data_IF_349295649028
#
_entry.id   IF_349295649028
#
_cell.length_a   1.000
_cell.length_b   1.000
_cell.length_c   1.000
_cell.angle_alpha   90.00
_cell.angle_beta   90.00
_cell.angle_gamma   90.00
#
_symmetry.space_group_name_H-M   'P 1'
#
loop_
_entity.id
_entity.type
_entity.pdbx_description
1 polymer ?
2 polymer ?
3 non-polymer ?
4 non-polymer ?
#
loop_
_entity_poly.entity_id
_entity_poly.type
_entity_poly.pdbx_seq_one_letter_code
_entity_poly.pdbx_strand_id
2 'polyribonucleotide' 'GCGACUCGGGGUGCCCUCCAUUGCACUCCGGAGGCUGAGAAAUACCCGUAUCACCUGAUCUGGAUAAUGCCAGCGUAGGGAAGUCGC' ?
#
# COMPACT_ATOMS: atom_id res chain seq x y z
N UNK A 5 21.61 -6.41 13.02
CA UNK A 5 22.59 -6.52 11.91
C UNK A 5 23.24 -5.16 11.55
N UNK A 6 24.41 -5.23 10.93
CA UNK A 6 25.15 -4.02 10.54
C UNK A 6 24.58 -3.47 9.24
N UNK A 7 24.60 -2.15 9.07
CA UNK A 7 24.08 -1.54 7.85
C UNK A 7 24.92 -2.03 6.70
N UNK A 8 24.38 -1.97 5.49
CA UNK A 8 25.14 -2.43 4.34
C UNK A 8 24.57 -1.71 3.15
N UNK A 9 25.32 -1.62 2.07
CA UNK A 9 24.79 -0.95 0.88
C UNK A 9 23.68 -1.81 0.32
N UNK A 10 23.75 -3.10 0.62
CA UNK A 10 22.79 -4.06 0.11
C UNK A 10 21.75 -4.53 1.12
N UNK A 11 20.48 -4.43 0.73
CA UNK A 11 19.39 -4.89 1.57
C UNK A 11 18.97 -6.25 1.03
N UNK A 12 18.52 -7.13 1.93
CA UNK A 12 18.08 -8.44 1.53
C UNK A 12 16.59 -8.54 1.66
N UNK A 13 15.91 -8.81 0.55
CA UNK A 13 14.46 -8.91 0.53
C UNK A 13 13.99 -10.33 0.25
N UNK A 14 12.97 -10.78 0.98
CA UNK A 14 12.41 -12.11 0.77
C UNK A 14 10.89 -12.16 1.05
N UNK A 15 10.29 -13.32 0.82
CA UNK A 15 8.86 -13.51 0.99
C UNK A 15 8.24 -12.88 -0.26
N UNK A 16 9.07 -12.74 -1.28
CA UNK A 16 8.62 -12.18 -2.54
C UNK A 16 7.77 -13.25 -3.21
N UNK A 17 6.83 -12.82 -4.03
CA UNK A 17 5.99 -13.75 -4.78
C UNK A 17 6.93 -14.48 -5.74
N UNK A 18 6.92 -15.80 -5.64
CA UNK A 18 7.80 -16.61 -6.46
C UNK A 18 7.43 -16.78 -7.95
N UNK A 19 6.23 -16.38 -8.34
CA UNK A 19 5.81 -16.54 -9.75
C UNK A 19 6.15 -15.32 -10.59
N UNK A 20 6.80 -14.35 -9.97
CA UNK A 20 7.19 -13.13 -10.65
C UNK A 20 8.51 -13.37 -11.34
N UNK A 21 8.57 -13.03 -12.63
CA UNK A 21 9.76 -13.20 -13.47
C UNK A 21 10.94 -12.38 -12.99
N UNK A 22 12.12 -12.92 -13.23
CA UNK A 22 13.34 -12.25 -12.82
C UNK A 22 13.31 -10.78 -13.23
N UNK A 23 12.98 -10.54 -14.51
CA UNK A 23 12.96 -9.20 -15.05
C UNK A 23 11.86 -8.25 -14.59
N UNK A 24 10.71 -8.80 -14.21
CA UNK A 24 9.62 -7.96 -13.71
C UNK A 24 9.99 -7.60 -12.29
N UNK A 25 10.60 -8.58 -11.61
CA UNK A 25 11.06 -8.39 -10.24
C UNK A 25 12.06 -7.25 -10.24
N UNK A 26 13.12 -7.38 -11.04
CA UNK A 26 14.14 -6.36 -11.15
C UNK A 26 13.47 -5.01 -11.42
N UNK A 27 12.72 -4.92 -12.53
CA UNK A 27 12.02 -3.69 -12.92
C UNK A 27 11.15 -3.16 -11.81
N UNK A 28 10.24 -4.00 -11.34
CA UNK A 28 9.31 -3.62 -10.28
C UNK A 28 10.04 -3.25 -9.01
N UNK A 29 11.11 -3.97 -8.69
CA UNK A 29 11.87 -3.68 -7.48
C UNK A 29 12.58 -2.34 -7.56
N UNK A 30 12.99 -1.95 -8.77
CA UNK A 30 13.64 -0.65 -8.95
C UNK A 30 12.59 0.43 -8.71
N UNK A 31 11.32 0.08 -8.94
CA UNK A 31 10.20 0.99 -8.76
C UNK A 31 9.97 1.35 -7.30
N UNK A 32 9.90 0.33 -6.46
CA UNK A 32 9.72 0.52 -5.04
C UNK A 32 10.90 1.22 -4.40
N UNK A 33 12.11 0.77 -4.73
CA UNK A 33 13.33 1.29 -4.11
C UNK A 33 14.15 2.46 -4.64
N UNK A 34 13.80 3.03 -5.79
CA UNK A 34 14.58 4.16 -6.33
C UNK A 34 14.68 5.30 -5.32
N UNK A 35 13.52 5.81 -4.96
CA UNK A 35 13.34 6.87 -4.00
C UNK A 35 14.49 7.16 -3.07
N UNK A 36 14.94 6.10 -2.38
CA UNK A 36 15.99 6.16 -1.38
C UNK A 36 17.42 6.42 -1.80
N UNK A 37 17.77 6.13 -3.03
CA UNK A 37 19.14 6.38 -3.44
C UNK A 37 19.44 5.77 -4.78
N UNK A 38 20.63 6.08 -5.28
CA UNK A 38 21.06 5.56 -6.57
C UNK A 38 21.35 4.08 -6.36
N UNK A 39 20.71 3.25 -7.16
CA UNK A 39 20.89 1.82 -7.06
C UNK A 39 21.95 1.41 -8.06
N UNK A 40 22.77 0.45 -7.68
CA UNK A 40 23.82 -0.04 -8.54
C UNK A 40 23.38 -1.32 -9.23
N UNK A 41 22.41 -2.01 -8.66
CA UNK A 41 21.95 -3.25 -9.27
C UNK A 41 20.99 -4.03 -8.39
N UNK A 42 20.20 -4.90 -9.03
CA UNK A 42 19.23 -5.74 -8.35
C UNK A 42 19.52 -7.14 -8.84
N UNK A 43 19.82 -8.04 -7.93
CA UNK A 43 20.14 -9.40 -8.31
C UNK A 43 19.08 -10.42 -7.93
N UNK A 44 18.45 -11.00 -8.94
CA UNK A 44 17.40 -12.00 -8.74
C UNK A 44 17.77 -13.42 -9.21
N UNK A 45 17.33 -14.42 -8.46
CA UNK A 45 17.60 -15.80 -8.78
C UNK A 45 16.35 -16.59 -8.48
N UNK A 46 15.94 -17.44 -9.43
CA UNK A 46 14.75 -18.25 -9.24
C UNK A 46 15.11 -19.68 -8.93
N UNK A 47 16.39 -19.90 -8.67
CA UNK A 47 16.87 -21.24 -8.33
C UNK A 47 16.29 -21.63 -6.97
N UNK A 48 15.79 -22.84 -6.88
CA UNK A 48 15.22 -23.35 -5.65
C UNK A 48 15.81 -22.65 -4.43
N UNK A 49 17.13 -22.72 -4.29
CA UNK A 49 17.80 -22.10 -3.16
C UNK A 49 17.46 -20.62 -3.01
N UNK A 50 17.63 -19.86 -4.08
CA UNK A 50 17.40 -18.42 -4.02
C UNK A 50 16.16 -17.81 -4.62
N UNK A 51 15.11 -18.60 -4.82
CA UNK A 51 13.89 -18.04 -5.39
C UNK A 51 13.09 -17.27 -4.34
N UNK A 52 12.33 -16.29 -4.81
CA UNK A 52 11.55 -15.49 -3.88
C UNK A 52 12.40 -14.51 -3.09
N UNK A 53 13.67 -14.37 -3.45
CA UNK A 53 14.53 -13.44 -2.74
C UNK A 53 15.17 -12.51 -3.73
N UNK A 54 15.85 -11.49 -3.22
CA UNK A 54 16.51 -10.51 -4.07
C UNK A 54 17.47 -9.66 -3.25
N UNK A 55 18.44 -9.07 -3.92
CA UNK A 55 19.41 -8.21 -3.26
C UNK A 55 19.44 -6.88 -4.00
N UNK A 56 19.24 -5.79 -3.27
CA UNK A 56 19.30 -4.49 -3.91
C UNK A 56 20.55 -3.78 -3.43
N UNK A 57 21.45 -3.51 -4.38
CA UNK A 57 22.70 -2.84 -4.09
C UNK A 57 22.58 -1.34 -4.24
N UNK A 58 22.85 -0.63 -3.15
CA UNK A 58 22.75 0.83 -3.11
C UNK A 58 24.11 1.51 -3.13
N UNK A 59 24.20 2.61 -3.86
CA UNK A 59 25.44 3.37 -3.94
C UNK A 59 25.76 3.87 -2.53
N UNK A 60 24.71 4.25 -1.78
CA UNK A 60 24.88 4.74 -0.42
C UNK A 60 24.32 3.77 0.60
N UNK A 61 24.91 3.74 1.79
CA UNK A 61 24.41 2.86 2.84
C UNK A 61 23.30 3.62 3.55
N UNK A 62 23.41 4.95 3.63
CA UNK A 62 22.38 5.75 4.27
C UNK A 62 21.10 5.38 3.53
N UNK A 63 21.24 5.21 2.22
CA UNK A 63 20.14 4.85 1.34
C UNK A 63 19.46 3.54 1.71
N UNK A 64 20.23 2.50 1.97
CA UNK A 64 19.66 1.21 2.33
C UNK A 64 18.85 1.28 3.63
N UNK A 65 19.42 1.92 4.64
CA UNK A 65 18.75 2.08 5.91
C UNK A 65 17.45 2.81 5.59
N UNK A 66 17.61 3.90 4.85
CA UNK A 66 16.51 4.75 4.43
C UNK A 66 15.44 3.93 3.72
N UNK A 67 15.86 2.86 3.06
CA UNK A 67 14.92 2.01 2.34
C UNK A 67 14.31 0.95 3.27
N UNK A 68 15.16 0.14 3.87
CA UNK A 68 14.70 -0.92 4.77
C UNK A 68 13.74 -0.40 5.85
N UNK A 69 14.16 0.65 6.55
CA UNK A 69 13.35 1.18 7.62
C UNK A 69 11.98 1.55 7.11
N UNK A 70 11.93 2.21 5.97
CA UNK A 70 10.65 2.64 5.41
C UNK A 70 9.80 1.55 4.74
N UNK A 71 10.39 0.75 3.86
CA UNK A 71 9.62 -0.28 3.17
C UNK A 71 9.40 -1.61 3.89
N UNK A 72 9.83 -1.69 5.14
CA UNK A 72 9.67 -2.92 5.92
C UNK A 72 8.22 -3.39 6.05
N UNK A 73 7.93 -4.57 5.51
CA UNK A 73 6.59 -5.13 5.57
C UNK A 73 5.62 -4.61 4.53
N UNK A 74 6.07 -3.66 3.73
CA UNK A 74 5.21 -3.07 2.72
C UNK A 74 4.81 -4.07 1.64
N UNK A 75 3.55 -3.96 1.17
CA UNK A 75 3.03 -4.83 0.14
C UNK A 75 3.81 -4.68 -1.13
N UNK A 76 3.83 -5.81 -1.81
CA UNK A 76 4.53 -6.04 -3.06
C UNK A 76 3.79 -7.21 -3.73
N UNK A 77 3.32 -6.95 -4.95
CA UNK A 77 2.58 -7.94 -5.77
C UNK A 77 1.71 -8.95 -5.01
N UNK A 78 0.78 -8.56 -4.15
CA UNK A 78 -0.06 -9.55 -3.47
C UNK A 78 0.54 -10.09 -2.18
N UNK A 79 1.76 -9.69 -1.81
CA UNK A 79 2.22 -10.18 -0.50
C UNK A 79 3.30 -9.27 0.09
N UNK A 80 3.43 -9.21 1.43
CA UNK A 80 4.44 -8.36 2.01
C UNK A 80 5.81 -8.82 1.59
N UNK A 81 6.78 -8.03 1.96
CA UNK A 81 8.18 -8.26 1.71
C UNK A 81 8.99 -7.92 2.96
N UNK A 82 9.90 -8.80 3.33
CA UNK A 82 10.78 -8.60 4.47
C UNK A 82 12.09 -8.03 3.95
N UNK A 83 12.72 -7.20 4.77
CA UNK A 83 13.98 -6.59 4.40
C UNK A 83 14.92 -6.58 5.59
N UNK A 84 16.17 -6.93 5.32
CA UNK A 84 17.23 -6.96 6.32
C UNK A 84 18.43 -6.48 5.58
N UNK A 85 19.50 -6.22 6.32
CA UNK A 85 20.74 -5.80 5.70
C UNK A 85 21.39 -7.08 5.24
N UNK A 86 21.99 -7.06 4.04
CA UNK A 86 22.65 -8.25 3.54
C UNK A 86 23.75 -8.60 4.55
N UNK A 87 24.09 -9.89 4.66
CA UNK A 87 25.09 -10.34 5.61
C UNK A 87 26.50 -9.89 5.27
N UNK A 88 26.76 -9.76 3.98
CA UNK A 88 28.09 -9.36 3.52
C UNK A 88 28.02 -8.51 2.26
N UNK A 89 29.02 -7.66 2.04
CA UNK A 89 29.04 -6.83 0.85
C UNK A 89 28.90 -7.69 -0.39
N UNK A 90 28.43 -7.09 -1.47
CA UNK A 90 28.27 -7.80 -2.72
C UNK A 90 29.56 -7.53 -3.48
N UNK A 91 29.92 -8.42 -4.42
CA UNK A 91 31.16 -8.26 -5.17
C UNK A 91 31.35 -6.86 -5.69
N UNK A 92 30.39 -6.36 -6.46
CA UNK A 92 30.43 -5.02 -7.03
C UNK A 92 30.80 -3.95 -5.99
N UNK A 93 30.51 -4.22 -4.72
CA UNK A 93 30.84 -3.29 -3.65
C UNK A 93 32.21 -3.60 -3.06
N UNK A 94 32.36 -4.82 -2.56
CA UNK A 94 33.60 -5.28 -1.96
C UNK A 94 34.78 -4.54 -2.54
N UNK A 95 34.96 -4.66 -3.85
CA UNK A 95 36.06 -4.02 -4.56
C UNK A 95 35.96 -2.50 -4.67
N UNK A 96 35.79 -1.84 -3.53
CA UNK A 96 35.70 -0.39 -3.47
C UNK A 96 36.26 0.08 -2.12
N UNK B 5 -15.90 18.53 -5.99
CA UNK B 5 -17.05 19.20 -5.31
C UNK B 5 -16.52 19.99 -4.13
N UNK B 6 -17.39 20.80 -3.54
CA UNK B 6 -17.01 21.60 -2.38
C UNK B 6 -16.94 20.63 -1.19
N UNK B 7 -15.95 20.81 -0.31
CA UNK B 7 -15.74 19.98 0.89
C UNK B 7 -17.00 19.65 1.70
N UNK B 8 -16.97 18.51 2.40
CA UNK B 8 -18.10 18.07 3.22
C UNK B 8 -17.66 17.10 4.33
N UNK B 9 -18.46 17.03 5.40
CA UNK B 9 -18.19 16.15 6.54
C UNK B 9 -18.09 14.69 6.14
N UNK B 10 -18.77 14.33 5.08
CA UNK B 10 -18.78 12.96 4.61
C UNK B 10 -18.08 12.77 3.28
N UNK B 11 -17.34 11.67 3.15
CA UNK B 11 -16.66 11.36 1.91
C UNK B 11 -17.36 10.13 1.33
N UNK B 12 -17.57 10.13 0.03
CA UNK B 12 -18.20 9.01 -0.65
C UNK B 12 -17.15 8.12 -1.28
N UNK B 13 -16.93 6.94 -0.69
CA UNK B 13 -15.97 6.03 -1.26
C UNK B 13 -16.71 5.07 -2.17
N UNK B 14 -16.22 4.83 -3.40
CA UNK B 14 -16.88 3.87 -4.33
C UNK B 14 -15.90 2.82 -4.89
N UNK B 15 -16.39 1.86 -5.63
CA UNK B 15 -15.50 0.85 -6.21
C UNK B 15 -14.95 -0.09 -5.09
N UNK B 16 -15.81 -0.34 -4.08
CA UNK B 16 -15.46 -1.24 -2.91
C UNK B 16 -15.64 -2.79 -3.27
N UNK B 17 -14.63 -3.69 -3.04
CA UNK B 17 -14.75 -5.15 -3.32
C UNK B 17 -16.15 -5.65 -2.92
N UNK B 18 -17.06 -5.78 -3.92
CA UNK B 18 -18.43 -6.20 -3.64
C UNK B 18 -18.62 -7.49 -2.83
N UNK B 19 -17.58 -8.27 -2.68
CA UNK B 19 -17.73 -9.50 -1.95
C UNK B 19 -17.69 -9.32 -0.43
N UNK B 20 -17.13 -8.21 0.04
CA UNK B 20 -17.02 -7.94 1.48
C UNK B 20 -18.32 -7.74 2.25
N UNK B 21 -18.36 -8.27 3.47
CA UNK B 21 -19.54 -8.21 4.32
C UNK B 21 -19.86 -6.82 4.88
N UNK B 22 -21.15 -6.46 4.86
CA UNK B 22 -21.65 -5.17 5.32
C UNK B 22 -21.00 -4.68 6.61
N UNK B 23 -20.69 -5.60 7.50
CA UNK B 23 -20.08 -5.22 8.75
C UNK B 23 -18.57 -5.15 8.63
N UNK B 24 -17.94 -6.21 8.13
CA UNK B 24 -16.49 -6.25 7.96
C UNK B 24 -16.04 -5.01 7.17
N UNK B 25 -16.91 -4.57 6.26
CA UNK B 25 -16.66 -3.41 5.41
C UNK B 25 -16.63 -2.12 6.20
N UNK B 26 -17.38 -2.08 7.30
CA UNK B 26 -17.40 -0.91 8.15
C UNK B 26 -16.20 -1.02 9.11
N UNK B 27 -16.04 -2.20 9.69
CA UNK B 27 -14.96 -2.47 10.62
C UNK B 27 -13.62 -2.18 10.00
N UNK B 28 -13.53 -2.33 8.69
CA UNK B 28 -12.28 -2.08 8.00
C UNK B 28 -12.17 -0.63 7.52
N UNK B 29 -13.28 -0.05 7.08
CA UNK B 29 -13.23 1.34 6.61
C UNK B 29 -12.90 2.22 7.80
N UNK B 30 -13.45 1.87 8.95
CA UNK B 30 -13.23 2.63 10.15
C UNK B 30 -11.78 2.50 10.57
N UNK B 31 -11.23 1.30 10.45
CA UNK B 31 -9.85 1.05 10.84
C UNK B 31 -8.84 1.62 9.85
N UNK B 32 -9.32 2.40 8.89
CA UNK B 32 -8.45 3.00 7.89
C UNK B 32 -8.50 4.51 7.96
N UNK B 33 -9.67 5.04 8.34
CA UNK B 33 -9.88 6.48 8.44
C UNK B 33 -9.85 7.07 9.86
N UNK B 34 -10.21 6.26 10.85
CA UNK B 34 -10.20 6.69 12.25
C UNK B 34 -9.07 7.68 12.52
N UNK B 35 -7.90 7.37 11.98
CA UNK B 35 -6.69 8.16 12.14
C UNK B 35 -6.84 9.67 11.88
N UNK B 36 -7.70 10.03 10.95
CA UNK B 36 -7.88 11.43 10.63
C UNK B 36 -8.66 12.20 11.67
N UNK B 37 -9.88 11.76 11.96
CA UNK B 37 -10.68 12.44 12.95
C UNK B 37 -11.69 11.50 13.56
N UNK B 38 -12.68 12.03 14.27
CA UNK B 38 -13.70 11.19 14.87
C UNK B 38 -14.76 10.94 13.81
N UNK B 39 -15.29 9.72 13.80
CA UNK B 39 -16.30 9.34 12.81
C UNK B 39 -17.68 9.13 13.43
N UNK B 40 -18.63 9.95 13.03
CA UNK B 40 -19.99 9.81 13.54
C UNK B 40 -20.47 8.43 13.14
N UNK B 41 -20.66 8.23 11.85
CA UNK B 41 -21.10 6.93 11.38
C UNK B 41 -20.51 6.56 10.02
N UNK B 42 -20.63 5.28 9.68
CA UNK B 42 -20.15 4.72 8.42
C UNK B 42 -21.35 4.02 7.83
N UNK B 43 -21.89 4.59 6.76
CA UNK B 43 -23.07 4.04 6.12
C UNK B 43 -22.80 3.09 4.98
N UNK B 44 -23.19 1.84 5.15
CA UNK B 44 -22.99 0.79 4.15
C UNK B 44 -24.32 0.16 3.72
N UNK B 45 -24.36 -0.29 2.46
CA UNK B 45 -25.53 -0.93 1.87
C UNK B 45 -25.05 -1.82 0.73
N UNK B 46 -25.54 -3.06 0.67
CA UNK B 46 -25.14 -3.97 -0.38
C UNK B 46 -26.23 -4.17 -1.41
N UNK B 47 -27.19 -3.26 -1.41
CA UNK B 47 -28.29 -3.32 -2.35
C UNK B 47 -27.78 -2.88 -3.73
N UNK B 48 -28.29 -3.52 -4.77
CA UNK B 48 -27.93 -3.26 -6.16
C UNK B 48 -27.42 -1.86 -6.52
N UNK B 49 -28.20 -0.82 -6.22
CA UNK B 49 -27.76 0.54 -6.54
C UNK B 49 -26.66 1.04 -5.61
N UNK B 50 -26.79 0.74 -4.31
CA UNK B 50 -25.80 1.16 -3.32
C UNK B 50 -24.52 0.35 -3.29
N UNK B 51 -24.64 -0.98 -3.35
CA UNK B 51 -23.48 -1.87 -3.32
C UNK B 51 -22.20 -1.33 -3.93
N UNK B 52 -21.07 -1.78 -3.39
CA UNK B 52 -19.76 -1.36 -3.85
C UNK B 52 -19.33 -0.01 -3.28
N UNK B 53 -20.28 0.70 -2.68
CA UNK B 53 -20.04 2.03 -2.13
C UNK B 53 -20.18 2.13 -0.60
N UNK B 54 -19.87 3.32 -0.08
CA UNK B 54 -19.96 3.59 1.35
C UNK B 54 -19.81 5.09 1.66
N UNK B 55 -20.32 5.50 2.82
CA UNK B 55 -20.26 6.91 3.25
C UNK B 55 -19.69 7.00 4.68
N UNK B 56 -18.76 7.92 4.92
CA UNK B 56 -18.22 8.07 6.26
C UNK B 56 -18.38 9.51 6.75
N UNK B 57 -19.24 9.66 7.75
CA UNK B 57 -19.53 10.95 8.34
C UNK B 57 -18.48 11.24 9.40
N UNK B 58 -17.67 12.25 9.15
CA UNK B 58 -16.65 12.65 10.10
C UNK B 58 -17.24 13.71 11.01
N UNK B 59 -16.50 14.09 12.05
CA UNK B 59 -16.99 15.11 12.96
C UNK B 59 -16.82 16.46 12.28
N UNK B 60 -15.58 16.73 11.83
CA UNK B 60 -15.25 17.98 11.14
C UNK B 60 -14.92 17.71 9.66
N UNK B 61 -15.02 18.75 8.84
CA UNK B 61 -14.76 18.63 7.39
C UNK B 61 -13.29 18.52 7.05
N UNK B 62 -12.46 19.23 7.78
CA UNK B 62 -11.03 19.18 7.53
C UNK B 62 -10.58 17.72 7.47
N UNK B 63 -11.01 16.94 8.45
CA UNK B 63 -10.65 15.53 8.51
C UNK B 63 -10.92 14.80 7.19
N UNK B 64 -12.15 14.89 6.72
CA UNK B 64 -12.53 14.22 5.48
C UNK B 64 -11.67 14.74 4.33
N UNK B 65 -11.16 15.96 4.48
CA UNK B 65 -10.30 16.55 3.47
C UNK B 65 -8.97 15.84 3.45
N UNK B 66 -8.41 15.63 4.63
CA UNK B 66 -7.13 14.94 4.74
C UNK B 66 -7.37 13.44 4.60
N UNK B 67 -8.63 13.05 4.73
CA UNK B 67 -8.97 11.65 4.59
C UNK B 67 -9.12 11.40 3.11
N UNK B 68 -9.41 12.47 2.38
CA UNK B 68 -9.60 12.41 0.92
C UNK B 68 -8.24 12.55 0.25
N UNK B 69 -7.58 13.66 0.55
CA UNK B 69 -6.28 13.94 -0.01
C UNK B 69 -5.33 12.76 0.20
N UNK B 70 -5.23 12.31 1.45
CA UNK B 70 -4.32 11.23 1.81
C UNK B 70 -4.67 9.77 1.50
N UNK B 71 -5.92 9.47 1.16
CA UNK B 71 -6.30 8.07 0.88
C UNK B 71 -6.83 7.82 -0.51
N UNK B 72 -6.90 8.87 -1.32
CA UNK B 72 -7.41 8.72 -2.67
C UNK B 72 -6.59 7.64 -3.40
N UNK B 73 -7.25 6.56 -3.80
CA UNK B 73 -6.56 5.49 -4.48
C UNK B 73 -6.11 4.37 -3.56
N UNK B 74 -5.79 4.71 -2.31
CA UNK B 74 -5.34 3.74 -1.32
C UNK B 74 -5.91 2.33 -1.52
N UNK B 75 -5.08 1.30 -1.29
CA UNK B 75 -5.38 -0.13 -1.41
C UNK B 75 -6.34 -0.66 -0.35
N UNK B 76 -7.44 -1.27 -0.78
CA UNK B 76 -8.42 -1.80 0.18
C UNK B 76 -8.93 -3.17 -0.25
N UNK B 77 -8.57 -4.21 0.52
CA UNK B 77 -9.02 -5.56 0.21
C UNK B 77 -8.82 -5.97 -1.25
N UNK B 78 -7.69 -5.60 -1.86
CA UNK B 78 -7.39 -5.94 -3.27
C UNK B 78 -7.89 -4.92 -4.32
N UNK B 79 -8.37 -3.76 -3.90
CA UNK B 79 -8.85 -2.77 -4.85
C UNK B 79 -8.71 -1.29 -4.46
N UNK B 80 -8.25 -0.46 -5.41
CA UNK B 80 -8.05 0.98 -5.23
C UNK B 80 -9.35 1.77 -5.01
N UNK B 81 -9.61 2.14 -3.77
CA UNK B 81 -10.81 2.90 -3.44
C UNK B 81 -10.81 4.34 -3.90
N UNK B 82 -11.87 4.70 -4.62
CA UNK B 82 -12.06 6.05 -5.13
C UNK B 82 -12.88 6.84 -4.15
N UNK B 83 -12.32 7.95 -3.70
CA UNK B 83 -12.95 8.83 -2.74
C UNK B 83 -13.31 10.20 -3.31
N UNK B 84 -14.31 10.82 -2.72
CA UNK B 84 -14.75 12.13 -3.13
C UNK B 84 -15.76 12.66 -2.12
N UNK B 85 -15.82 13.98 -1.97
CA UNK B 85 -16.75 14.57 -1.03
C UNK B 85 -18.15 14.22 -1.53
N UNK B 86 -19.10 14.11 -0.60
CA UNK B 86 -20.48 13.79 -0.94
C UNK B 86 -21.13 14.92 -1.72
N UNK B 87 -22.12 14.58 -2.55
CA UNK B 87 -22.80 15.60 -3.33
C UNK B 87 -23.61 16.51 -2.41
N UNK B 88 -24.00 16.00 -1.24
CA UNK B 88 -24.77 16.78 -0.28
C UNK B 88 -24.64 16.24 1.17
N UNK B 89 -24.79 17.12 2.15
CA UNK B 89 -24.72 16.75 3.56
C UNK B 89 -25.48 15.45 3.84
N UNK B 90 -25.15 14.78 4.94
CA UNK B 90 -25.80 13.53 5.33
C UNK B 90 -26.94 13.88 6.27
N UNK B 91 -27.58 12.89 6.87
CA UNK B 91 -28.68 13.18 7.79
C UNK B 91 -28.20 13.55 9.18
N UNK B 92 -27.65 12.60 9.90
CA UNK B 92 -27.17 12.85 11.25
C UNK B 92 -26.38 14.16 11.28
N UNK B 93 -25.82 14.53 10.13
CA UNK B 93 -25.04 15.76 10.06
C UNK B 93 -25.93 16.96 9.77
N UNK B 94 -26.88 16.80 8.85
CA UNK B 94 -27.79 17.88 8.50
C UNK B 94 -28.56 18.40 9.70
N UNK B 95 -28.57 17.61 10.77
CA UNK B 95 -29.29 17.99 11.98
C UNK B 95 -28.40 18.66 13.04
N UNK B 96 -27.33 19.32 12.60
CA UNK B 96 -26.41 19.99 13.51
C UNK B 96 -26.82 21.45 13.78
N UNK C 3 19.61 5.28 -23.72
CA UNK C 3 18.61 6.33 -24.06
C UNK C 3 18.74 7.51 -23.10
N UNK C 4 17.73 8.18 -23.03
CA UNK C 4 17.69 9.18 -22.07
C UNK C 4 16.23 9.27 -21.94
N UNK C 5 15.82 9.31 -20.71
CA UNK C 5 14.43 9.50 -20.37
C UNK C 5 14.20 10.94 -20.48
N UNK C 6 13.56 11.39 -21.48
CA UNK C 6 13.37 12.79 -21.61
C UNK C 6 12.03 13.18 -21.08
N UNK C 7 12.17 14.08 -20.15
CA UNK C 7 11.06 14.64 -19.38
C UNK C 7 10.06 15.51 -20.12
N UNK C 8 8.79 15.11 -20.04
CA UNK C 8 7.69 15.84 -20.68
C UNK C 8 6.43 15.75 -19.83
N UNK C 9 5.33 16.36 -20.29
CA UNK C 9 4.09 16.38 -19.52
C UNK C 9 3.17 15.16 -19.58
N UNK C 10 3.58 14.09 -20.26
CA UNK C 10 2.74 12.90 -20.31
C UNK C 10 3.47 11.74 -19.66
N UNK C 11 2.76 10.95 -18.86
CA UNK C 11 3.38 9.81 -18.21
C UNK C 11 2.86 8.50 -18.78
N UNK C 12 3.72 7.49 -18.76
CA UNK C 12 3.38 6.17 -19.29
C UNK C 12 3.57 5.10 -18.23
N UNK C 13 2.45 4.60 -17.74
CA UNK C 13 2.45 3.58 -16.72
C UNK C 13 2.28 2.23 -17.40
N UNK C 14 2.87 1.20 -16.81
CA UNK C 14 2.77 -0.14 -17.35
C UNK C 14 2.79 -1.10 -16.19
N UNK C 15 2.61 -2.40 -16.46
CA UNK C 15 2.59 -3.40 -15.41
C UNK C 15 1.26 -3.21 -14.66
N UNK C 16 0.25 -2.70 -15.35
CA UNK C 16 -1.07 -2.49 -14.77
C UNK C 16 -1.82 -3.80 -14.87
N UNK C 17 -2.74 -4.05 -13.94
CA UNK C 17 -3.48 -5.30 -13.95
C UNK C 17 -4.34 -5.52 -15.19
N UNK C 18 -4.01 -6.56 -15.92
CA UNK C 18 -4.71 -6.91 -17.15
C UNK C 18 -6.15 -7.36 -16.94
N UNK C 19 -6.44 -7.95 -15.78
CA UNK C 19 -7.79 -8.44 -15.47
C UNK C 19 -8.87 -7.41 -15.25
N UNK C 20 -8.49 -6.19 -14.87
CA UNK C 20 -9.43 -5.10 -14.60
C UNK C 20 -10.06 -4.47 -15.84
N UNK C 21 -11.37 -4.19 -15.78
CA UNK C 21 -12.07 -3.55 -16.90
C UNK C 21 -11.39 -2.25 -17.24
N UNK C 22 -11.02 -2.10 -18.51
CA UNK C 22 -10.34 -0.91 -18.95
C UNK C 22 -11.13 0.36 -18.59
N UNK C 23 -12.45 0.25 -18.57
CA UNK C 23 -13.31 1.39 -18.22
C UNK C 23 -13.12 1.81 -16.78
N UNK C 24 -13.15 0.83 -15.89
CA UNK C 24 -12.97 1.09 -14.46
C UNK C 24 -11.54 1.53 -14.22
N UNK C 25 -10.62 0.90 -14.92
CA UNK C 25 -9.21 1.24 -14.79
C UNK C 25 -8.99 2.72 -15.05
N UNK C 26 -9.61 3.25 -16.09
CA UNK C 26 -9.46 4.66 -16.40
C UNK C 26 -9.96 5.49 -15.22
N UNK C 27 -11.07 5.09 -14.62
CA UNK C 27 -11.63 5.83 -13.50
C UNK C 27 -10.66 5.79 -12.32
N UNK C 28 -10.20 4.60 -11.97
CA UNK C 28 -9.25 4.46 -10.86
C UNK C 28 -7.96 5.22 -11.17
N UNK C 29 -7.65 5.39 -12.44
CA UNK C 29 -6.45 6.13 -12.80
C UNK C 29 -6.68 7.62 -12.66
N UNK C 30 -7.90 8.06 -12.93
CA UNK C 30 -8.19 9.47 -12.83
C UNK C 30 -8.09 9.92 -11.38
N UNK C 31 -8.76 9.18 -10.51
CA UNK C 31 -8.77 9.48 -9.08
C UNK C 31 -7.36 9.58 -8.52
N UNK C 32 -6.72 8.43 -8.47
CA UNK C 32 -5.37 8.28 -7.97
C UNK C 32 -4.43 9.41 -8.42
N UNK C 33 -4.53 9.79 -9.69
CA UNK C 33 -3.66 10.82 -10.24
C UNK C 33 -4.16 12.26 -10.31
N UNK C 34 -5.45 12.46 -10.09
CA UNK C 34 -6.01 13.82 -10.14
C UNK C 34 -5.49 14.69 -8.99
N UNK C 35 -4.58 14.12 -8.20
CA UNK C 35 -4.00 14.83 -7.06
C UNK C 35 -2.81 15.68 -7.46
N UNK C 36 -2.16 15.28 -8.54
CA UNK C 36 -0.97 15.96 -9.03
C UNK C 36 -1.24 17.06 -10.04
N UNK C 37 -2.44 17.62 -10.00
CA UNK C 37 -2.76 18.69 -10.92
C UNK C 37 -3.75 18.31 -12.00
N UNK C 38 -3.85 19.22 -12.97
CA UNK C 38 -4.75 19.11 -14.12
C UNK C 38 -4.47 17.92 -15.05
N UNK C 39 -5.53 17.22 -15.40
CA UNK C 39 -5.42 16.09 -16.30
C UNK C 39 -6.19 16.41 -17.58
N UNK C 40 -5.49 16.39 -18.71
CA UNK C 40 -6.09 16.68 -19.98
C UNK C 40 -6.70 15.46 -20.62
N UNK C 41 -6.31 14.28 -20.12
CA UNK C 41 -6.84 13.04 -20.68
C UNK C 41 -6.04 11.81 -20.28
N UNK C 42 -6.75 10.69 -20.18
CA UNK C 42 -6.14 9.43 -19.83
C UNK C 42 -6.44 8.43 -20.94
N UNK C 43 -5.39 7.83 -21.49
CA UNK C 43 -5.51 6.87 -22.58
C UNK C 43 -5.19 5.47 -22.12
N UNK C 44 -6.21 4.65 -21.92
CA UNK C 44 -5.96 3.29 -21.49
C UNK C 44 -5.89 2.43 -22.75
N UNK C 45 -4.87 1.58 -22.83
CA UNK C 45 -4.67 0.72 -24.00
C UNK C 45 -5.74 -0.34 -24.24
N UNK C 46 -5.88 -0.73 -25.50
CA UNK C 46 -6.87 -1.73 -25.91
C UNK C 46 -6.39 -2.85 -26.83
N UNK C 47 -5.08 -2.99 -27.02
CA UNK C 47 -4.56 -4.05 -27.90
C UNK C 47 -3.93 -5.21 -27.12
N UNK C 48 -4.22 -6.43 -27.57
CA UNK C 48 -3.70 -7.64 -26.93
C UNK C 48 -2.18 -7.69 -26.96
N UNK C 49 -1.58 -6.53 -27.18
CA UNK C 49 -0.13 -6.41 -27.21
C UNK C 49 0.22 -5.29 -26.22
N UNK C 50 -0.65 -4.29 -26.13
CA UNK C 50 -0.45 -3.14 -25.25
C UNK C 50 -1.28 -3.32 -23.98
N UNK C 51 -1.76 -4.54 -23.78
CA UNK C 51 -2.55 -4.83 -22.60
C UNK C 51 -1.77 -4.50 -21.33
N UNK C 52 -2.41 -3.78 -20.42
CA UNK C 52 -1.77 -3.45 -19.16
C UNK C 52 -1.05 -2.12 -19.06
N UNK C 53 -1.17 -1.26 -20.07
CA UNK C 53 -0.52 0.04 -20.02
C UNK C 53 -1.49 1.17 -20.26
N UNK C 54 -1.04 2.41 -20.03
CA UNK C 54 -1.89 3.58 -20.23
C UNK C 54 -1.11 4.88 -20.11
N UNK C 55 -1.68 5.95 -20.67
CA UNK C 55 -1.05 7.27 -20.65
C UNK C 55 -1.87 8.31 -19.87
N UNK C 56 -1.18 9.15 -19.13
CA UNK C 56 -1.85 10.21 -18.37
C UNK C 56 -1.26 11.55 -18.81
N UNK C 57 -2.05 12.28 -19.59
CA UNK C 57 -1.63 13.56 -20.11
C UNK C 57 -1.94 14.70 -19.13
N UNK C 58 -0.90 15.27 -18.55
CA UNK C 58 -1.09 16.38 -17.62
C UNK C 58 -1.03 17.72 -18.34
N UNK C 59 -1.82 18.69 -17.86
CA UNK C 59 -1.80 20.02 -18.46
C UNK C 59 -0.39 20.59 -18.28
N UNK C 60 0.15 20.44 -17.07
CA UNK C 60 1.48 20.92 -16.75
C UNK C 60 2.51 19.80 -16.65
N UNK C 61 3.75 20.12 -16.99
CA UNK C 61 4.82 19.13 -16.97
C UNK C 61 5.31 18.81 -15.57
N UNK C 62 5.43 19.84 -14.73
CA UNK C 62 5.87 19.64 -13.35
C UNK C 62 4.96 18.57 -12.77
N UNK C 63 3.66 18.75 -12.99
CA UNK C 63 2.66 17.81 -12.52
C UNK C 63 3.14 16.39 -12.84
N UNK C 64 3.26 16.08 -14.11
CA UNK C 64 3.71 14.78 -14.53
C UNK C 64 4.92 14.32 -13.72
N UNK C 65 5.84 15.23 -13.44
CA UNK C 65 7.04 14.84 -12.70
C UNK C 65 6.72 14.35 -11.28
N UNK C 66 5.92 15.10 -10.53
CA UNK C 66 5.57 14.71 -9.18
C UNK C 66 4.77 13.45 -9.22
N UNK C 67 3.92 13.35 -10.24
CA UNK C 67 3.07 12.19 -10.42
C UNK C 67 3.95 10.95 -10.45
N UNK C 68 4.84 10.90 -11.44
CA UNK C 68 5.76 9.79 -11.60
C UNK C 68 6.40 9.44 -10.29
N UNK C 69 7.24 10.35 -9.81
CA UNK C 69 7.95 10.19 -8.56
C UNK C 69 7.10 9.55 -7.47
N UNK C 70 6.12 10.31 -7.00
CA UNK C 70 5.24 9.86 -5.94
C UNK C 70 4.65 8.47 -6.09
N UNK C 71 3.87 8.26 -7.14
CA UNK C 71 3.23 6.96 -7.34
C UNK C 71 4.15 5.83 -7.80
N UNK C 72 5.41 6.13 -8.06
CA UNK C 72 6.35 5.12 -8.54
C UNK C 72 6.47 3.83 -7.72
N UNK C 73 5.94 2.74 -8.28
CA UNK C 73 5.99 1.45 -7.59
C UNK C 73 4.81 1.26 -6.66
N UNK C 74 3.92 2.24 -6.69
CA UNK C 74 2.72 2.27 -5.87
C UNK C 74 1.79 1.11 -6.20
N UNK C 75 1.32 0.38 -5.17
CA UNK C 75 0.40 -0.75 -5.39
C UNK C 75 -0.91 -0.32 -6.03
N UNK C 76 -1.38 -1.12 -6.98
CA UNK C 76 -2.61 -0.84 -7.69
C UNK C 76 -3.13 -2.19 -8.20
N UNK C 77 -4.20 -2.69 -7.57
CA UNK C 77 -4.80 -3.97 -7.96
C UNK C 77 -3.80 -5.11 -7.92
N UNK C 78 -3.01 -5.16 -6.85
CA UNK C 78 -2.02 -6.21 -6.64
C UNK C 78 -0.96 -6.26 -7.72
N UNK C 79 -0.43 -5.08 -8.07
CA UNK C 79 0.63 -4.91 -9.07
C UNK C 79 1.21 -3.49 -9.01
N UNK C 80 2.49 -3.37 -8.60
CA UNK C 80 3.15 -2.07 -8.48
C UNK C 80 3.17 -1.29 -9.79
N UNK C 81 2.75 -0.03 -9.77
CA UNK C 81 2.78 0.73 -11.01
C UNK C 81 4.23 1.00 -11.32
N UNK C 82 4.50 1.27 -12.59
CA UNK C 82 5.85 1.59 -13.04
C UNK C 82 5.59 2.71 -14.01
N UNK C 83 6.21 3.85 -13.77
CA UNK C 83 5.96 5.00 -14.63
C UNK C 83 7.19 5.68 -15.15
N UNK C 84 7.12 6.09 -16.41
CA UNK C 84 8.21 6.79 -17.03
C UNK C 84 7.56 7.82 -17.92
N UNK C 85 8.35 8.56 -18.66
CA UNK C 85 7.83 9.57 -19.55
C UNK C 85 7.61 8.93 -20.89
N UNK C 86 6.59 9.42 -21.61
CA UNK C 86 6.31 8.90 -22.93
C UNK C 86 7.32 9.54 -23.87
N UNK C 87 7.76 8.80 -24.88
CA UNK C 87 8.73 9.34 -25.82
C UNK C 87 8.23 10.58 -26.54
N UNK C 88 9.12 11.56 -26.70
CA UNK C 88 8.86 12.84 -27.37
C UNK C 88 7.53 13.52 -26.99
N UNK D 5 -9.83 0.88 24.73
CA UNK D 5 -9.49 0.07 25.93
C UNK D 5 -8.14 0.46 26.56
N UNK D 6 -7.94 0.03 27.80
CA UNK D 6 -6.73 0.34 28.56
C UNK D 6 -5.44 -0.11 27.90
N UNK D 7 -4.71 0.84 27.28
CA UNK D 7 -3.44 0.59 26.59
C UNK D 7 -2.46 -0.33 27.32
N UNK D 8 -2.41 -1.60 26.91
CA UNK D 8 -1.48 -2.52 27.51
C UNK D 8 -0.34 -2.68 26.51
N UNK D 9 0.71 -3.40 26.87
CA UNK D 9 1.85 -3.58 25.97
C UNK D 9 1.66 -4.67 24.92
N UNK D 10 0.48 -5.29 24.89
CA UNK D 10 0.22 -6.34 23.91
C UNK D 10 -0.94 -6.00 23.00
N UNK D 11 -0.68 -6.05 21.69
CA UNK D 11 -1.71 -5.76 20.72
C UNK D 11 -2.25 -7.05 20.09
N UNK D 12 -3.54 -7.05 19.78
CA UNK D 12 -4.20 -8.19 19.17
C UNK D 12 -4.73 -7.85 17.79
N UNK D 13 -3.98 -8.23 16.77
CA UNK D 13 -4.35 -7.97 15.40
C UNK D 13 -5.27 -9.07 14.90
N UNK D 14 -6.15 -8.74 13.99
CA UNK D 14 -7.04 -9.73 13.45
C UNK D 14 -7.61 -9.32 12.11
N UNK D 15 -8.18 -10.29 11.42
CA UNK D 15 -8.70 -10.06 10.09
C UNK D 15 -7.56 -10.36 9.16
N UNK D 16 -6.51 -10.94 9.69
CA UNK D 16 -5.38 -11.32 8.87
C UNK D 16 -5.77 -12.49 7.98
N UNK D 17 -5.37 -12.36 6.72
CA UNK D 17 -5.63 -13.32 5.67
C UNK D 17 -5.44 -14.73 6.22
N UNK D 18 -6.52 -15.49 6.30
CA UNK D 18 -6.45 -16.84 6.85
C UNK D 18 -5.65 -17.88 6.05
N UNK D 19 -5.87 -17.93 4.74
CA UNK D 19 -5.18 -18.90 3.88
C UNK D 19 -3.65 -18.82 3.79
N UNK D 20 -3.00 -18.22 4.77
CA UNK D 20 -1.56 -18.12 4.72
C UNK D 20 -0.90 -19.00 5.77
N UNK D 21 0.28 -19.54 5.45
CA UNK D 21 1.00 -20.39 6.39
C UNK D 21 1.10 -19.62 7.69
N UNK D 22 1.25 -20.34 8.80
CA UNK D 22 1.31 -19.69 10.10
C UNK D 22 2.68 -19.12 10.45
N UNK D 23 3.70 -19.96 10.39
CA UNK D 23 5.03 -19.51 10.74
C UNK D 23 5.53 -18.42 9.82
N UNK D 24 4.92 -18.31 8.65
CA UNK D 24 5.29 -17.28 7.70
C UNK D 24 4.58 -16.02 8.14
N UNK D 25 3.35 -16.20 8.60
CA UNK D 25 2.52 -15.11 9.07
C UNK D 25 3.16 -14.44 10.29
N UNK D 26 3.84 -15.22 11.11
CA UNK D 26 4.51 -14.67 12.29
C UNK D 26 5.76 -13.89 11.88
N UNK D 27 6.52 -14.44 10.94
CA UNK D 27 7.74 -13.78 10.47
C UNK D 27 7.38 -12.44 9.84
N UNK D 28 6.33 -12.44 9.04
CA UNK D 28 5.90 -11.21 8.39
C UNK D 28 5.45 -10.18 9.43
N UNK D 29 4.79 -10.64 10.48
CA UNK D 29 4.31 -9.75 11.54
C UNK D 29 5.47 -9.16 12.32
N UNK D 30 6.44 -10.01 12.64
CA UNK D 30 7.61 -9.58 13.37
C UNK D 30 8.33 -8.55 12.51
N UNK D 31 8.25 -8.74 11.19
CA UNK D 31 8.86 -7.83 10.23
C UNK D 31 8.27 -6.42 10.33
N UNK D 32 6.96 -6.35 10.13
CA UNK D 32 6.24 -5.08 10.20
C UNK D 32 6.35 -4.35 11.52
N UNK D 33 6.10 -5.04 12.62
CA UNK D 33 6.11 -4.42 13.95
C UNK D 33 7.44 -4.16 14.66
N UNK D 34 8.50 -4.88 14.29
CA UNK D 34 9.81 -4.70 14.91
C UNK D 34 10.18 -3.23 15.02
N UNK D 35 9.90 -2.51 13.94
CA UNK D 35 10.19 -1.09 13.86
C UNK D 35 9.60 -0.27 15.00
N UNK D 36 8.63 -0.82 15.71
CA UNK D 36 7.98 -0.11 16.79
C UNK D 36 8.58 -0.37 18.16
N UNK D 37 9.79 -0.92 18.18
CA UNK D 37 10.44 -1.22 19.43
C UNK D 37 10.74 -2.69 19.46
N UNK D 38 11.20 -3.20 20.60
CA UNK D 38 11.51 -4.62 20.67
C UNK D 38 10.23 -5.43 20.86
N UNK D 39 10.07 -6.46 20.04
CA UNK D 39 8.91 -7.33 20.12
C UNK D 39 9.29 -8.50 21.03
N UNK D 40 8.74 -8.50 22.24
CA UNK D 40 9.05 -9.57 23.18
C UNK D 40 8.44 -10.91 22.75
N UNK D 41 7.56 -10.88 21.76
CA UNK D 41 6.93 -12.09 21.23
C UNK D 41 5.72 -11.85 20.35
N UNK D 42 5.40 -12.85 19.52
CA UNK D 42 4.24 -12.81 18.63
C UNK D 42 3.63 -14.20 18.71
N UNK D 43 2.30 -14.26 18.87
CA UNK D 43 1.63 -15.54 19.00
C UNK D 43 0.62 -15.81 17.88
N UNK D 44 0.66 -17.04 17.35
CA UNK D 44 -0.24 -17.52 16.29
C UNK D 44 -0.31 -19.05 16.38
N UNK D 45 -1.52 -19.59 16.43
CA UNK D 45 -1.74 -21.04 16.54
C UNK D 45 -2.82 -21.48 15.58
N UNK D 46 -2.70 -22.70 15.07
CA UNK D 46 -3.65 -23.26 14.11
C UNK D 46 -5.12 -23.25 14.58
N UNK D 47 -5.41 -22.40 15.57
CA UNK D 47 -6.77 -22.29 16.10
C UNK D 47 -7.70 -21.60 15.11
N UNK D 50 -7.93 -18.85 17.12
CA UNK D 50 -6.98 -17.90 16.53
C UNK D 50 -6.67 -18.21 15.08
N UNK D 51 -7.68 -18.06 14.23
CA UNK D 51 -7.51 -18.28 12.82
C UNK D 51 -7.94 -17.00 12.14
N UNK D 52 -6.97 -16.12 11.93
CA UNK D 52 -7.22 -14.85 11.30
C UNK D 52 -6.85 -13.79 12.31
N UNK D 53 -6.47 -14.27 13.49
CA UNK D 53 -6.10 -13.40 14.59
C UNK D 53 -4.68 -13.68 15.00
N UNK D 54 -4.10 -12.77 15.78
CA UNK D 54 -2.73 -12.93 16.29
C UNK D 54 -2.44 -11.88 17.37
N UNK D 55 -1.36 -12.07 18.10
CA UNK D 55 -0.98 -11.12 19.14
C UNK D 55 0.48 -10.74 19.02
N UNK D 56 0.77 -9.48 19.33
CA UNK D 56 2.13 -8.97 19.30
C UNK D 56 2.46 -8.32 20.64
N UNK D 57 3.34 -8.97 21.38
CA UNK D 57 3.74 -8.50 22.70
C UNK D 57 4.99 -7.60 22.68
N UNK D 58 4.78 -6.35 23.06
CA UNK D 58 5.84 -5.36 23.11
C UNK D 58 6.48 -5.25 24.49
N UNK D 59 7.64 -4.59 24.55
CA UNK D 59 8.33 -4.40 25.83
C UNK D 59 7.60 -3.24 26.50
N UNK D 60 7.55 -2.12 25.79
CA UNK D 60 6.87 -0.92 26.28
C UNK D 60 5.46 -0.83 25.70
N UNK D 61 4.55 -0.30 26.49
CA UNK D 61 3.17 -0.13 26.04
C UNK D 61 3.24 0.93 24.94
N UNK D 62 4.09 1.94 25.17
CA UNK D 62 4.27 3.03 24.24
C UNK D 62 4.49 2.45 22.84
N UNK D 63 5.45 1.54 22.74
CA UNK D 63 5.76 0.89 21.46
C UNK D 63 4.49 0.28 20.88
N UNK D 64 3.75 -0.43 21.73
CA UNK D 64 2.52 -1.07 21.32
C UNK D 64 1.55 -0.01 20.84
N UNK D 65 1.17 0.89 21.76
CA UNK D 65 0.24 1.96 21.46
C UNK D 65 0.61 2.69 20.17
N UNK D 66 1.89 2.88 19.97
CA UNK D 66 2.38 3.56 18.79
C UNK D 66 2.07 2.74 17.52
N UNK D 67 2.43 1.46 17.55
CA UNK D 67 2.21 0.55 16.43
C UNK D 67 0.74 0.45 16.08
N UNK D 68 -0.06 0.15 17.10
CA UNK D 68 -1.51 0.02 16.93
C UNK D 68 -2.12 1.21 16.19
N UNK D 69 -1.92 2.41 16.71
CA UNK D 69 -2.48 3.58 16.07
C UNK D 69 -2.02 3.65 14.60
N UNK D 70 -0.72 3.46 14.40
CA UNK D 70 -0.11 3.51 13.09
C UNK D 70 -0.50 2.39 12.12
N UNK D 71 -0.20 1.15 12.49
CA UNK D 71 -0.52 0.01 11.64
C UNK D 71 -1.99 -0.30 11.50
N UNK D 72 -2.87 0.57 12.02
CA UNK D 72 -4.30 0.34 11.95
C UNK D 72 -4.87 0.42 10.54
N UNK D 73 -5.27 -0.72 9.99
CA UNK D 73 -5.82 -0.74 8.64
C UNK D 73 -4.79 -0.73 7.53
N UNK D 74 -3.61 -1.29 7.80
CA UNK D 74 -2.54 -1.33 6.80
C UNK D 74 -2.63 -2.57 5.89
N UNK D 75 -2.38 -2.38 4.58
CA UNK D 75 -2.41 -3.41 3.53
C UNK D 75 -1.47 -4.58 3.79
N UNK D 76 -1.98 -5.63 4.43
CA UNK D 76 -1.19 -6.80 4.74
C UNK D 76 -1.81 -7.97 3.99
N UNK D 77 -1.03 -8.62 3.14
CA UNK D 77 -1.51 -9.77 2.39
C UNK D 77 -2.93 -9.57 1.83
N UNK D 78 -3.19 -8.41 1.25
CA UNK D 78 -4.50 -8.08 0.67
C UNK D 78 -5.67 -8.06 1.64
N UNK D 79 -5.50 -7.47 2.82
CA UNK D 79 -6.58 -7.42 3.80
C UNK D 79 -6.33 -6.36 4.88
N UNK D 80 -7.25 -5.41 5.05
CA UNK D 80 -7.08 -4.37 6.06
C UNK D 80 -6.80 -4.94 7.43
N UNK D 81 -5.63 -4.64 7.95
CA UNK D 81 -5.22 -5.12 9.27
C UNK D 81 -5.98 -4.35 10.35
N UNK D 82 -6.68 -5.08 11.22
CA UNK D 82 -7.44 -4.48 12.32
C UNK D 82 -6.77 -4.83 13.67
N UNK D 83 -6.31 -3.80 14.37
CA UNK D 83 -5.60 -3.97 15.63
C UNK D 83 -6.21 -3.28 16.84
N UNK D 84 -5.95 -3.84 18.02
CA UNK D 84 -6.43 -3.31 19.28
C UNK D 84 -5.57 -3.88 20.39
N UNK D 85 -5.94 -3.61 21.65
CA UNK D 85 -5.18 -4.12 22.80
C UNK D 85 -5.81 -5.41 23.31
N UNK D 86 -5.11 -6.12 24.18
CA UNK D 86 -5.66 -7.35 24.74
C UNK D 86 -6.41 -7.00 26.04
N UNK D 87 -6.79 -8.01 26.81
CA UNK D 87 -7.54 -7.74 28.04
C UNK D 87 -6.78 -8.03 29.35
N UNK D 88 -7.50 -7.85 30.46
CA UNK D 88 -6.98 -8.08 31.82
C UNK D 88 -5.46 -8.08 31.94
X LIG G 1 21.48 -22.49 -23.26
X LIG G 1 20.51 -23.33 -23.04
X LIG G 1 20.63 -24.23 -21.88
X LIG G 1 19.42 -23.37 -23.84
X LIG G 1 19.33 -22.55 -24.91
X LIG G 1 18.23 -22.57 -25.77
X LIG G 1 20.38 -21.67 -25.13
X LIG G 1 21.46 -21.67 -24.26
X LIG G 1 20.44 -20.75 -26.26
X LIG G 1 20.18 -19.32 -26.09
X LIG G 1 19.81 -18.74 -24.96
X LIG G 1 19.71 -17.07 -25.45
X LIG G 1 20.19 -17.35 -27.14
X LIG G 1 20.36 -18.64 -27.18
X LIG G 1 20.81 -19.30 -28.50
X LIG G 1 20.41 -16.47 -28.29
X LIG G 1 20.05 -15.06 -28.17
X LIG G 1 20.41 -14.42 -29.33
X LIG G 1 20.07 -12.93 -29.28
X LIG G 1 20.79 -12.27 -28.17
X LIG G 1 18.50 -12.73 -29.10
X LIG G 1 20.59 -12.39 -30.67
X LIG G 1 20.31 -10.83 -30.74
X LIG G 1 21.02 -10.10 -29.58
X LIG G 1 20.83 -10.32 -32.13
X LIG G 1 18.77 -10.60 -30.64
X LIG H 1 17.91 -12.87 -31.36
X LIG I 1 22.24 -9.62 -28.33
X LIG J 1 8.15 -16.96 -34.96
X LIG K 1 10.51 -30.81 -17.01
X LIG L 1 28.74 -9.25 -33.19
X LIG M 1 11.61 -8.59 -26.71
X LIG N 1 -37.61 -11.18 8.05
X LIG N 1 -37.27 -12.28 7.43
X LIG N 1 -37.66 -12.42 6.00
X LIG N 1 -36.59 -13.27 8.04
X LIG N 1 -36.25 -13.16 9.35
X LIG N 1 -35.55 -14.18 9.99
X LIG N 1 -36.62 -11.98 10.05
X LIG N 1 -37.31 -11.00 9.32
X LIG N 1 -36.35 -11.73 11.51
X LIG N 1 -35.23 -10.85 11.87
X LIG N 1 -34.44 -10.33 10.95
X LIG N 1 -33.35 -9.40 11.90
X LIG N 1 -34.02 -9.76 13.49
X LIG N 1 -35.04 -10.59 13.16
X LIG N 1 -35.95 -11.17 14.24
X LIG N 1 -33.55 -9.26 14.81
X LIG N 1 -32.90 -10.39 15.52
X LIG N 1 -32.43 -9.95 16.76
X LIG N 1 -31.79 -11.25 17.37
X LIG N 1 -30.70 -11.73 16.48
X LIG N 1 -32.93 -12.39 17.50
X LIG N 1 -31.20 -10.91 18.81
X LIG N 1 -30.55 -12.25 19.41
X LIG N 1 -29.43 -12.77 18.48
X LIG N 1 -29.95 -11.94 20.85
X LIG N 1 -31.65 -13.36 19.55
X LIG O 1 -31.18 -7.78 19.69
X LIG P 1 -32.82 -10.22 19.44
#
# INVERSE_FOLDING_TARGET
AVPETRPNHTIYINNLNEKIKKDELKKSLHAIFSRFGQILDILVSRSLKMRGQAFVIFKEVSSATNALRSMQGFPFYDKPMRIQYAKTDSDIIAKM
AVPETRPNHTIYINNLNEKIKKDELKKSLHAIFSRFGQILDILVSRSLKMRGQAFVIFKEVSSATNALRSMQGFPFYDKPMRIQYAKTDSDIIAKM
AVPETRPNHTIYINNLNEKIKKDELKKSLHAIFSRFGQILDILVSRSLKMRGQAFVIFKEVSSATNALRSMQGFPFYDKPMRIQYAKTDSDIIAKM
AVPETRPNHTIYINNLNEKIKKDELKKSLHAIFSRFGQILDILVSRSLKMRGQAFVIFKEVSSATNALRSMQGFPFYDKPMRIQYAKTDSDIIAKM
TPP N1' C2' CM2 N3' C4' N4' C5' C6' C7' N3 C2 S1 C5 C4 CM4 C6 C7 O7 PA O1A O2A O3A PB O1B O2B O3B
MG MG
MG MG
MG MG
MG MG
MG MG
MG MG
TPP N1' C2' CM2 N3' C4' N4' C5' C6' C7' N3 C2 S1 C5 C4 CM4 C6 C7 O7 PA O1A O2A O3A PB O1B O2B O3B
MG MG
MG MG
#
